data_IF_302964034500
#
_entry.id   IF_302964034500
#
_cell.length_a   1.000
_cell.length_b   1.000
_cell.length_c   1.000
_cell.angle_alpha   90.00
_cell.angle_beta   90.00
_cell.angle_gamma   90.00
#
_symmetry.space_group_name_H-M   'P 1'
#
loop_
_entity.id
_entity.type
_entity.pdbx_description
1 polymer ?
#
# COMPACT_ATOMS: atom_id res chain seq x y z
N UNK A 1 32.32 11.15 0.81
CA UNK A 1 32.21 11.97 -0.22
C UNK A 1 31.29 12.83 -0.57
N UNK A 2 30.62 13.53 0.40
CA UNK A 2 29.52 14.14 -0.76
C UNK A 2 29.49 14.78 -1.53
N UNK A 3 28.76 14.83 -3.40
CA UNK A 3 29.40 15.82 -4.10
C UNK A 3 27.60 16.58 -3.75
N UNK A 4 28.33 18.08 -3.41
CA UNK A 4 27.99 19.37 -3.92
C UNK A 4 26.14 19.13 -3.74
N UNK A 5 25.88 19.35 -2.22
CA UNK A 5 24.52 20.19 -2.15
C UNK A 5 23.40 19.38 -2.10
N UNK A 6 23.24 18.56 -2.31
CA UNK A 6 22.28 17.03 -2.57
C UNK A 6 22.38 15.93 -1.77
N UNK A 7 21.44 15.59 -0.99
CA UNK A 7 21.63 14.44 0.16
C UNK A 7 21.60 13.47 -0.75
N UNK A 8 22.82 11.97 -0.44
CA UNK A 8 22.49 11.02 -1.14
C UNK A 8 21.15 10.15 -1.04
N UNK A 9 20.38 10.64 0.13
CA UNK A 9 18.78 9.65 0.00
C UNK A 9 17.96 10.19 -0.91
N UNK A 10 18.15 11.80 -1.07
CA UNK A 10 16.99 12.52 -2.00
C UNK A 10 17.62 12.29 -3.51
N UNK A 11 18.76 12.22 -3.51
CA UNK A 11 19.25 10.98 -4.91
C UNK A 11 18.59 9.78 -5.18
N UNK A 12 19.01 9.31 -4.71
CA UNK A 12 18.13 7.74 -4.41
C UNK A 12 16.91 7.65 -4.88
N UNK A 13 15.68 8.27 -3.89
CA UNK A 13 14.54 8.12 -3.97
C UNK A 13 14.08 9.01 -5.65
N UNK A 14 14.65 9.64 -6.10
CA UNK A 14 14.78 10.17 -7.13
C UNK A 14 14.51 9.69 -8.29
N UNK A 15 16.30 8.60 -8.11
CA UNK A 15 16.54 7.74 -9.15
C UNK A 15 15.19 6.73 -8.66
N UNK A 16 14.85 6.01 -7.87
CA UNK A 16 13.60 4.87 -7.81
C UNK A 16 12.08 5.63 -8.34
N UNK A 17 11.79 6.68 -8.32
CA UNK A 17 11.00 7.56 -9.16
C UNK A 17 11.11 7.41 -10.27
N UNK A 18 11.96 7.29 -11.14
CA UNK A 18 12.14 7.78 -12.44
C UNK A 18 12.48 6.37 -12.86
N UNK A 19 12.99 5.64 -12.07
CA UNK A 19 13.01 3.96 -12.83
C UNK A 19 12.04 3.23 -12.22
N UNK A 20 10.93 3.61 -11.68
CA UNK A 20 9.44 3.17 -11.36
C UNK A 20 8.75 4.12 -12.43
N UNK A 21 8.61 4.85 -12.93
CA UNK A 21 8.45 5.76 -13.97
C UNK A 21 8.49 4.74 -15.65
N UNK A 22 9.71 4.25 -15.48
CA UNK A 22 10.18 3.57 -16.74
C UNK A 22 9.53 2.57 -17.06
N UNK A 23 9.63 1.76 -15.78
CA UNK A 23 9.07 0.86 -15.77
C UNK A 23 7.52 0.44 -15.53
N UNK A 24 6.89 1.17 -15.61
CA UNK A 24 5.42 1.38 -15.57
C UNK A 24 4.92 1.62 -17.05
N UNK A 25 5.82 3.02 -17.75
CA UNK A 25 5.67 2.68 -18.97
C UNK A 25 6.16 2.49 -20.21
N UNK A 26 7.31 1.64 -20.03
CA UNK A 26 7.87 0.72 -21.01
C UNK A 26 6.85 -0.47 -21.71
N UNK A 27 6.35 -0.25 -23.02
CA UNK A 27 5.72 -0.59 -23.80
C UNK A 27 6.84 -2.43 -24.49
N UNK A 28 8.18 -2.24 -23.90
CA UNK A 28 8.81 -3.15 -24.59
C UNK A 28 8.72 -4.55 -22.95
N UNK A 29 8.09 -5.61 -23.55
CA UNK A 29 8.05 -6.51 -22.86
C UNK A 29 9.53 -7.09 -22.77
N UNK A 30 10.03 -6.31 -21.70
CA UNK A 30 11.39 -6.80 -21.94
C UNK A 30 11.55 -8.26 -21.24
N UNK A 31 12.26 -8.91 -22.55
CA UNK A 31 12.69 -10.02 -22.39
C UNK A 31 13.99 -10.06 -21.45
N UNK A 32 14.31 -11.38 -20.86
CA UNK A 32 15.30 -11.03 -19.70
C UNK A 32 16.84 -10.29 -20.21
N UNK A 33 16.82 -9.20 -20.25
CA UNK A 33 18.38 -8.60 -20.38
C UNK A 33 19.11 -8.64 -18.71
N UNK A 34 19.69 -9.89 -19.11
CA UNK A 34 20.55 -10.39 -18.26
C UNK A 34 21.44 -9.42 -17.46
N UNK A 35 20.60 -9.24 -16.67
CA UNK A 35 21.50 -8.32 -15.30
C UNK A 35 20.71 -7.15 -14.82
N UNK A 36 20.09 -6.56 -15.57
CA UNK A 36 18.69 -5.50 -14.55
C UNK A 36 17.51 -6.06 -14.25
N UNK A 37 17.44 -6.63 -12.97
CA UNK A 37 15.90 -6.76 -12.37
C UNK A 37 15.34 -5.66 -12.54
N UNK A 38 14.07 -6.12 -12.95
CA UNK A 38 12.65 -5.06 -13.13
C UNK A 38 12.75 -4.88 -11.52
N UNK A 39 12.39 -3.74 -11.24
CA UNK A 39 11.80 -3.13 -9.74
C UNK A 39 10.61 -4.29 -9.35
N UNK A 40 9.83 -4.24 -10.60
CA UNK A 40 8.83 -5.07 -10.00
C UNK A 40 9.35 -6.89 -9.75
N UNK A 41 10.25 -7.31 -9.77
CA UNK A 41 11.25 -8.41 -9.95
C UNK A 41 11.72 -8.46 -8.57
N UNK A 42 12.00 -7.34 -7.92
CA UNK A 42 12.74 -6.90 -6.48
C UNK A 42 11.53 -7.01 -5.24
N UNK A 43 10.41 -6.78 -5.96
CA UNK A 43 9.03 -7.18 -4.56
C UNK A 43 8.70 -8.55 -4.95
N UNK A 44 8.54 -8.83 -3.33
CA UNK A 44 7.39 -10.39 -3.34
C UNK A 44 8.51 -11.47 -3.27
N UNK A 45 9.85 -11.35 -3.59
CA UNK A 45 10.63 -12.07 -3.52
C UNK A 45 10.48 -12.83 -2.53
N UNK A 46 9.57 -14.10 -2.09
CA UNK A 46 9.03 -14.81 -1.24
C UNK A 46 8.14 -15.45 -1.58
N UNK A 47 7.38 -16.83 -1.88
CA UNK A 47 6.18 -17.58 -2.41
C UNK A 47 5.76 -17.84 -1.19
N UNK A 48 5.88 -17.59 0.11
CA UNK A 48 5.49 -17.95 1.32
C UNK A 48 5.66 -16.70 2.56
N UNK A 49 4.62 -16.06 2.53
CA UNK A 49 4.12 -14.81 3.91
C UNK A 49 5.07 -13.80 3.92
N UNK A 50 5.02 -12.97 3.02
CA UNK A 50 5.80 -11.27 3.17
C UNK A 50 5.79 -10.96 4.62
N UNK A 51 4.78 -11.17 5.25
CA UNK A 51 4.85 -10.62 7.07
C UNK A 51 5.93 -11.90 7.76
N UNK A 52 6.50 -12.54 7.36
CA UNK A 52 7.29 -13.40 8.11
C UNK A 52 8.72 -12.64 7.81
N UNK A 53 9.28 -11.63 6.86
CA UNK A 53 10.41 -10.97 6.67
C UNK A 53 10.25 -9.45 6.53
N UNK A 54 10.75 -8.90 7.15
CA UNK A 54 10.48 -7.36 8.01
C UNK A 54 10.71 -6.13 6.99
N UNK A 55 10.27 -5.28 6.31
CA UNK A 55 10.02 -4.97 4.53
C UNK A 55 11.73 -4.02 5.24
N UNK A 56 12.56 -4.26 4.32
CA UNK A 56 13.86 -3.36 4.53
C UNK A 56 13.47 -1.43 3.78
N UNK A 57 14.20 -0.89 4.17
CA UNK A 57 14.13 0.54 3.53
C UNK A 57 14.04 0.81 2.29
N UNK A 58 14.96 -0.04 1.60
CA UNK A 58 15.16 -0.09 0.04
C UNK A 58 13.96 -1.12 -0.55
N UNK A 59 13.26 -1.74 0.20
CA UNK A 59 12.01 -2.71 -0.49
C UNK A 59 10.55 -1.47 -0.30
N UNK A 60 10.45 -0.70 0.69
CA UNK A 60 9.72 0.69 1.13
C UNK A 60 9.88 1.50 0.61
N UNK A 61 11.14 2.14 0.14
CA UNK A 61 11.69 3.10 -1.03
C UNK A 61 11.16 2.43 -2.69
N UNK A 62 10.92 1.31 -2.78
CA UNK A 62 10.29 0.70 -4.10
C UNK A 62 9.02 0.59 -4.33
N UNK A 63 8.75 0.45 -3.10
CA UNK A 63 7.32 0.41 -3.02
C UNK A 63 6.20 1.58 -3.40
N UNK A 64 6.90 2.48 -2.07
CA UNK A 64 6.42 4.34 -2.91
C UNK A 64 6.30 4.67 -3.48
N UNK A 65 7.91 4.40 -4.21
CA UNK A 65 8.02 4.97 -5.52
C UNK A 65 6.98 4.32 -6.49
N UNK A 66 6.84 3.01 -7.14
CA UNK A 66 5.62 2.36 -7.90
C UNK A 66 4.72 2.67 -7.61
N UNK A 67 4.01 2.86 -5.85
CA UNK A 67 2.45 3.73 -5.73
C UNK A 67 2.11 5.00 -6.42
N UNK A 68 3.76 6.06 -6.37
CA UNK A 68 3.51 7.46 -7.27
C UNK A 68 3.65 7.24 -8.18
N UNK A 69 4.40 6.20 -9.01
CA UNK A 69 4.54 6.37 -10.80
C UNK A 69 3.28 5.78 -11.42
N UNK A 70 2.44 5.32 -10.44
CA UNK A 70 0.78 4.62 -11.09
C UNK A 70 0.16 5.87 -11.72
N UNK A 71 0.12 7.05 -11.14
CA UNK A 71 -0.31 7.87 -11.31
C UNK A 71 -0.06 9.28 -12.35
N UNK A 72 1.12 9.10 -12.73
CA UNK A 72 2.52 9.69 -13.87
C UNK A 72 2.19 9.41 -15.49
N UNK A 73 1.49 7.96 -15.64
CA UNK A 73 1.84 7.34 -17.33
C UNK A 73 0.72 6.47 -17.38
N UNK A 74 0.91 6.25 -18.81
CA UNK A 74 0.10 5.28 -19.71
C UNK A 74 0.80 3.68 -19.18
N UNK A 75 0.21 2.83 -18.45
CA UNK A 75 0.33 1.73 -17.82
C UNK A 75 -0.04 0.39 -18.67
N UNK A 76 0.83 -0.58 -19.36
CA UNK A 76 -0.04 -1.73 -20.09
C UNK A 76 -0.87 -2.27 -19.35
N UNK A 77 -1.95 -2.81 -19.64
CA UNK A 77 -2.83 -3.30 -19.10
C UNK A 77 -1.92 -4.94 -18.36
N UNK A 78 -1.01 -5.56 -18.81
CA UNK A 78 -0.26 -6.39 -18.27
C UNK A 78 0.42 -6.01 -16.75
N UNK A 79 1.11 -4.67 -17.30
CA UNK A 79 1.48 -4.23 -16.23
C UNK A 79 0.38 -3.67 -14.97
N UNK A 80 -0.35 -3.35 -15.03
CA UNK A 80 -1.14 -2.75 -14.46
C UNK A 80 -1.95 -4.11 -13.39
N UNK A 81 -1.96 -4.77 -14.11
CA UNK A 81 -2.66 -6.46 -13.64
C UNK A 81 -1.50 -6.71 -12.76
N UNK A 82 -0.42 -6.78 -12.95
CA UNK A 82 0.81 -7.08 -12.16
C UNK A 82 0.98 -6.20 -10.85
N UNK A 83 0.85 -5.17 -11.29
CA UNK A 83 0.66 -4.13 -10.04
C UNK A 83 0.11 -4.03 -9.07
N UNK A 84 -1.11 -4.50 -9.83
CA UNK A 84 -3.02 -4.84 -9.11
C UNK A 84 -2.85 -6.28 -7.58
N UNK A 85 -2.09 -7.04 -8.12
CA UNK A 85 -1.78 -8.76 -8.05
C UNK A 85 -0.84 -8.11 -6.46
N UNK A 86 0.26 -7.48 -7.11
CA UNK A 86 1.44 -7.34 -5.50
C UNK A 86 0.73 -6.50 -4.72
N UNK A 87 -0.15 -5.10 -5.56
CA UNK A 87 -0.35 -4.32 -4.43
C UNK A 87 -1.42 -4.81 -3.31
N UNK A 88 -2.50 -5.67 -3.87
CA UNK A 88 -3.38 -6.42 -3.25
C UNK A 88 -2.56 -7.24 -2.07
N UNK A 89 -1.61 -7.74 -2.30
CA UNK A 89 -0.67 -9.19 -1.29
C UNK A 89 -0.23 -8.19 -0.03
N UNK A 90 0.65 -7.00 -0.97
CA UNK A 90 0.96 -6.16 0.60
C UNK A 90 -0.17 -5.10 1.28
N UNK A 91 -1.15 -4.76 0.60
CA UNK A 91 -2.44 -4.54 1.45
C UNK A 91 -2.93 -5.68 2.19
N UNK A 92 -2.61 -6.64 1.93
CA UNK A 92 -3.79 -7.80 2.84
C UNK A 92 -3.06 -8.22 3.85
N UNK A 93 -1.30 -8.25 3.37
CA UNK A 93 -0.29 -8.72 4.31
C UNK A 93 -0.34 -7.75 5.87
N UNK A 94 -0.44 -6.25 5.23
CA UNK A 94 -0.02 -5.17 6.07
C UNK A 94 -0.29 -5.19 7.49
N UNK A 95 -1.30 -5.39 8.09
CA UNK A 95 -1.60 -5.54 9.67
C UNK A 95 -0.81 -6.09 10.09
N UNK A 96 -0.19 -7.61 9.76
CA UNK A 96 1.29 -8.53 10.17
C UNK A 96 2.13 -7.86 9.84
N UNK A 97 2.57 -7.41 8.64
CA UNK A 97 3.76 -6.71 8.49
C UNK A 97 4.78 -6.18 9.77
N UNK A 98 5.83 -6.47 9.52
CA UNK A 98 6.85 -6.07 10.09
C UNK A 98 7.94 -4.93 9.19
N UNK A 99 8.74 -4.30 10.01
CA UNK A 99 9.40 -3.07 9.38
C UNK A 99 11.03 -3.09 9.58
N UNK A 100 11.75 -3.08 9.29
CA UNK A 100 13.09 -2.97 9.92
C UNK A 100 13.01 -1.35 10.70
N UNK A 101 14.10 -0.76 11.11
CA UNK A 101 14.65 0.17 12.06
C UNK A 101 15.06 1.21 10.98
N UNK A 102 15.71 0.81 10.25
CA UNK A 102 15.96 1.85 8.96
C UNK A 102 14.63 2.48 8.38
N UNK A 103 13.29 2.14 8.41
CA UNK A 103 12.38 2.48 7.75
C UNK A 103 11.75 3.64 9.21
N UNK A 104 11.77 3.24 10.60
CA UNK A 104 11.02 4.18 11.37
C UNK A 104 12.16 5.48 11.57
N UNK A 105 13.56 5.55 11.28
CA UNK A 105 14.15 6.50 11.21
C UNK A 105 14.31 7.37 10.11
N UNK A 106 13.59 6.74 9.07
CA UNK A 106 13.33 7.43 7.32
C UNK A 106 12.12 8.46 7.61
N UNK A 107 11.42 7.17 7.92
CA UNK A 107 10.23 8.44 8.48
C UNK A 107 9.73 9.09 9.61
N UNK A 108 10.38 9.30 10.62
CA UNK A 108 10.15 10.11 11.48
C UNK A 108 9.35 9.32 12.54
N UNK A 109 8.33 10.70 12.62
CA UNK A 109 7.13 10.34 13.41
C UNK A 109 5.85 9.67 12.84
N UNK A 110 6.14 9.93 11.60
CA UNK A 110 5.32 8.96 10.58
C UNK A 110 4.87 7.84 10.44
N UNK A 111 4.05 7.03 11.27
CA UNK A 111 4.20 5.00 11.51
C UNK A 111 3.80 4.37 9.72
N UNK A 112 5.05 3.56 9.70
CA UNK A 112 4.90 2.89 8.65
C UNK A 112 3.80 1.93 8.00
N UNK A 113 2.92 1.55 8.58
CA UNK A 113 1.76 1.04 8.48
C UNK A 113 0.53 1.83 7.99
N UNK A 114 0.64 3.21 8.68
CA UNK A 114 -0.50 4.37 7.76
C UNK A 114 0.41 5.02 6.40
N UNK A 115 1.66 5.04 6.70
CA UNK A 115 2.01 5.37 5.29
C UNK A 115 1.77 4.32 3.99
N UNK A 116 2.02 3.43 4.22
CA UNK A 116 2.42 1.97 3.37
C UNK A 116 0.53 1.79 2.67
N UNK A 117 -0.10 1.93 3.95
CA UNK A 117 -1.66 1.81 3.67
C UNK A 117 -1.97 2.79 2.94
N UNK A 118 -2.03 3.98 3.01
CA UNK A 118 -2.26 4.86 2.21
C UNK A 118 -2.13 4.99 1.05
N UNK A 119 -0.45 4.62 0.66
CA UNK A 119 0.33 5.09 -0.40
C UNK A 119 -0.54 3.78 -1.45
N UNK A 120 -0.31 2.85 -0.70
CA UNK A 120 -0.94 1.18 -1.67
C UNK A 120 -2.21 1.37 -2.16
N UNK A 121 -3.00 1.92 -1.52
CA UNK A 121 -5.08 2.07 -1.53
C UNK A 121 -4.80 3.44 -2.30
N UNK A 122 -3.94 4.08 -2.26
CA UNK A 122 -4.29 5.19 -3.39
C UNK A 122 -3.59 4.61 -4.59
N UNK A 123 -2.60 4.01 -4.56
CA UNK A 123 -2.20 3.41 -6.11
C UNK A 123 -2.77 2.50 -7.02
N UNK A 124 -3.76 1.54 -6.43
CA UNK A 124 -5.14 0.58 -6.63
C UNK A 124 -6.31 1.41 -7.41
N UNK A 125 -6.59 2.96 -6.47
CA UNK A 125 -7.61 3.68 -6.91
C UNK A 125 -7.13 4.31 -8.38
N UNK A 126 -5.56 4.56 -8.45
CA UNK A 126 -5.15 5.14 -9.88
C UNK A 126 -4.84 4.19 -10.69
N UNK A 127 -4.81 3.13 -10.52
CA UNK A 127 -4.49 1.88 -11.78
C UNK A 127 -5.65 1.76 -12.35
N UNK A 128 -7.46 2.30 -11.70
CA UNK A 128 -8.59 1.99 -11.71
C UNK A 128 -8.87 3.05 -13.01
N UNK A 129 -8.17 4.20 -12.93
CA UNK A 129 -8.32 5.37 -13.45
C UNK A 129 -7.79 5.25 -14.70
N UNK A 130 -6.56 4.60 -14.77
CA UNK A 130 -5.23 4.51 -16.02
C UNK A 130 -6.13 3.44 -16.85
N UNK A 131 -6.58 2.44 -16.19
CA UNK A 131 -6.45 1.30 -16.76
C UNK A 131 -8.32 1.33 -17.38
N UNK A 132 -8.82 2.98 -17.34
CA UNK A 132 -10.33 3.04 -17.79
C UNK A 132 -11.55 2.33 -17.50
N UNK A 133 -11.42 1.92 -16.08
CA UNK A 133 -12.07 0.92 -15.24
C UNK A 133 -12.19 -0.79 -15.41
N UNK A 134 -11.26 -1.59 -16.20
CA UNK A 134 -11.09 -2.29 -15.99
C UNK A 134 -10.75 -3.00 -14.77
N UNK A 135 -10.08 -2.55 -14.17
CA UNK A 135 -9.58 -3.27 -13.03
C UNK A 135 -10.23 -2.73 -11.90
N UNK A 136 -11.68 -2.28 -11.99
CA UNK A 136 -12.23 -1.66 -10.91
C UNK A 136 -13.25 -3.21 -10.11
N UNK A 137 -13.19 -4.26 -10.64
CA UNK A 137 -13.86 -5.22 -9.48
C UNK A 137 -12.74 -5.75 -8.76
N UNK A 138 -11.40 -5.62 -9.74
CA UNK A 138 -10.59 -6.63 -8.84
C UNK A 138 -10.08 -5.79 -7.47
N UNK A 139 -9.99 -4.16 -7.90
CA UNK A 139 -9.66 -3.41 -6.44
C UNK A 139 -10.70 -3.31 -5.62
N UNK A 140 -11.58 -3.58 -5.94
CA UNK A 140 -12.84 -3.54 -4.86
C UNK A 140 -12.86 -4.78 -4.10
N UNK A 141 -12.80 -5.78 -4.74
CA UNK A 141 -12.89 -7.32 -4.55
C UNK A 141 -11.42 -7.49 -3.27
N UNK A 142 -10.43 -6.64 -3.74
CA UNK A 142 -8.94 -6.59 -2.78
C UNK A 142 -9.22 -5.56 -1.62
N UNK A 143 -9.82 -4.39 -1.49
CA UNK A 143 -10.48 -3.79 -0.44
C UNK A 143 -11.63 -4.22 0.72
N UNK A 144 -12.77 -5.45 0.30
CA UNK A 144 -13.60 -5.85 0.80
C UNK A 144 -12.50 -6.98 1.36
N UNK A 145 -11.91 -8.11 0.71
CA UNK A 145 -10.45 -8.55 1.82
C UNK A 145 -10.02 -8.49 2.25
N UNK A 146 -9.83 -6.88 2.36
CA UNK A 146 -9.04 -6.32 3.43
C UNK A 146 -9.56 -6.00 4.81
N UNK A 147 -11.13 -5.82 4.32
CA UNK A 147 -11.70 -5.67 5.43
C UNK A 147 -11.96 -6.22 6.09
N UNK A 148 -12.41 -7.29 5.41
CA UNK A 148 -12.91 -9.04 5.76
C UNK A 148 -11.92 -9.22 6.79
N UNK A 149 -10.64 -9.53 6.07
CA UNK A 149 -9.46 -10.25 6.90
C UNK A 149 -9.27 -9.01 8.05
N UNK A 150 -9.27 -7.32 7.89
CA UNK A 150 -8.83 -7.03 9.44
C UNK A 150 -9.94 -7.33 10.79
N UNK A 151 -10.90 -7.11 10.14
CA UNK A 151 -12.00 -7.00 10.98
C UNK A 151 -12.31 -8.90 11.15
N UNK A 152 -11.95 -9.70 10.64
CA UNK A 152 -12.62 -11.55 10.94
C UNK A 152 -11.25 -11.93 12.08
N UNK A 153 -10.10 -11.26 12.03
CA UNK A 153 -9.05 -10.99 13.79
C UNK A 153 -9.49 -10.75 14.44
N UNK A 154 -9.92 -11.62 15.53
CA UNK A 154 -10.72 -11.21 17.03
C UNK A 154 -9.73 -9.93 18.08
N UNK A 155 -8.66 -10.01 17.17
CA UNK A 155 -7.46 -9.17 18.27
C UNK A 155 -7.25 -7.89 17.43
N UNK A 156 -7.67 -6.68 17.03
CA UNK A 156 -6.52 -5.68 16.31
C UNK A 156 -5.42 -5.54 17.43
N UNK A 157 -4.23 -5.55 16.76
CA UNK A 157 -3.05 -4.79 16.73
C UNK A 157 -3.09 -3.68 16.89
N UNK A 158 -1.99 -2.35 17.34
CA UNK A 158 -1.84 -0.73 16.91
C UNK A 158 -1.78 -1.08 15.38
N UNK A 159 -0.46 -1.94 14.72
CA UNK A 159 -0.23 -1.75 12.92
C UNK A 159 -1.91 -2.30 12.23
N UNK A 160 -2.92 -2.90 12.74
CA UNK A 160 -4.16 -2.90 12.20
C UNK A 160 -4.93 -1.67 11.98
N UNK A 161 -4.94 -0.71 13.86
CA UNK A 161 -5.84 0.09 13.51
C UNK A 161 -5.21 1.23 12.62
N UNK A 162 -3.50 1.41 12.56
CA UNK A 162 -3.06 2.40 11.48
C UNK A 162 -3.25 2.59 10.00
N UNK A 163 -2.82 0.71 9.95
CA UNK A 163 -3.17 0.05 8.01
C UNK A 163 -4.69 0.80 8.09
N UNK A 164 -5.59 0.76 8.56
CA UNK A 164 -7.05 0.75 8.67
C UNK A 164 -7.05 2.14 8.56
N UNK A 165 -6.38 3.03 9.06
CA UNK A 165 -6.40 4.29 9.25
C UNK A 165 -6.09 5.17 7.83
N UNK A 166 -4.87 3.92 7.72
CA UNK A 166 -3.97 5.13 6.22
C UNK A 166 -5.05 4.79 4.97
N UNK A 167 -6.00 3.40 4.96
CA UNK A 167 -6.38 2.77 3.70
C UNK A 167 -7.90 3.90 3.91
N UNK A 168 -8.83 4.10 5.47
CA UNK A 168 -9.52 5.15 5.02
C UNK A 168 -9.24 6.75 4.61
N UNK A 169 -7.61 7.13 5.19
CA UNK A 169 -7.58 8.27 4.65
C UNK A 169 -7.12 8.34 2.78
N UNK A 170 -6.79 7.06 2.49
CA UNK A 170 -6.39 7.14 1.25
C UNK A 170 -7.87 7.13 0.29
N UNK A 171 -9.21 6.71 0.38
CA UNK A 171 -10.16 6.71 0.43
C UNK A 171 -11.08 8.13 0.07
N UNK A 172 -10.76 8.53 1.68
CA UNK A 172 -11.49 10.18 1.52
C UNK A 172 -11.14 10.90 0.57
N UNK A 173 -9.53 10.62 0.53
CA UNK A 173 -8.88 11.12 -1.02
C UNK A 173 -9.06 10.77 -2.57
N UNK A 174 -9.99 10.09 -2.33
CA UNK A 174 -10.47 9.49 -3.47
C UNK A 174 -11.72 8.82 -3.64
N UNK A 175 -12.40 9.75 -3.34
CA UNK A 175 -14.28 9.27 -3.26
C UNK A 175 -15.09 8.65 -4.51
N UNK A 176 -14.26 9.00 -5.45
CA UNK A 176 -14.75 8.42 -6.80
C UNK A 176 -14.89 6.91 -7.27
N UNK A 177 -14.12 6.56 -6.19
CA UNK A 177 -14.20 4.59 -6.01
C UNK A 177 -15.51 4.42 -5.75
N UNK A 178 -15.88 5.13 -5.07
CA UNK A 178 -17.54 4.61 -4.19
C UNK A 178 -18.36 4.85 -5.04
N UNK A 179 -18.29 5.50 -6.17
CA UNK A 179 -19.49 6.08 -7.64
C UNK A 179 -19.44 4.92 -8.45
N UNK A 180 -18.13 4.32 -8.33
CA UNK A 180 -17.89 3.58 -10.11
C UNK A 180 -18.99 2.18 -10.09
N UNK A 181 -19.80 1.64 -8.95
CA UNK A 181 -20.24 0.56 -9.01
C UNK A 181 -21.28 0.34 -7.75
N UNK A 182 -22.44 -0.39 -8.30
CA UNK A 182 -23.28 -1.23 -6.93
C UNK A 182 -22.19 -2.09 -5.91
N UNK A 183 -21.19 -2.47 -5.94
CA UNK A 183 -19.89 -3.45 -5.29
C UNK A 183 -19.49 -2.36 -4.19
N UNK A 184 -19.46 -1.00 -4.96
CA UNK A 184 -18.98 -0.07 -3.85
C UNK A 184 -19.51 0.36 -2.78
N UNK A 185 -20.73 0.06 -3.01
CA UNK A 185 -21.52 0.38 -2.06
C UNK A 185 -21.63 -0.88 -0.94
N UNK A 186 -21.55 -1.64 -0.95
CA UNK A 186 -21.42 -2.97 -0.35
C UNK A 186 -20.35 -2.52 0.54
N UNK A 187 -18.87 -2.12 0.13
CA UNK A 187 -17.87 -1.86 0.62
C UNK A 187 -17.40 -0.77 1.70
N UNK A 188 -18.86 -0.20 1.09
CA UNK A 188 -19.04 1.13 2.19
C UNK A 188 -19.73 1.05 3.50
N UNK A 189 -21.09 0.45 3.21
CA UNK A 189 -21.61 -0.46 4.17
C UNK A 189 -20.88 -1.54 5.04
N UNK A 190 -19.75 -2.20 4.19
CA UNK A 190 -19.10 -3.22 5.39
C UNK A 190 -18.35 -2.60 6.08
N UNK A 191 -17.76 -1.43 5.48
CA UNK A 191 -16.37 -0.61 6.64
C UNK A 191 -17.48 0.19 7.48
N UNK A 192 -18.72 0.78 7.21
CA UNK A 192 -19.44 1.44 8.26
C UNK A 192 -20.04 0.38 9.25
N UNK A 193 -20.56 -0.73 8.81
CA UNK A 193 -20.67 -1.54 10.23
C UNK A 193 -19.63 -2.17 11.01
N UNK A 194 -18.27 -2.41 10.45
CA UNK A 194 -17.06 -3.40 10.82
C UNK A 194 -17.01 -1.83 12.32
N UNK A 195 -16.96 -0.58 11.85
CA UNK A 195 -16.28 0.35 12.41
C UNK A 195 -17.14 0.66 13.63
N UNK A 196 -18.52 1.22 13.17
CA UNK A 196 -19.76 1.52 14.02
C UNK A 196 -20.00 0.17 14.93
N UNK A 197 -19.15 -0.77 15.27
CA UNK A 197 -19.36 -2.43 16.38
C UNK A 197 -18.99 -1.55 17.79
N UNK A 198 -19.78 -2.11 18.37
CA UNK A 198 -19.75 -2.18 19.80
C UNK A 198 -18.14 -2.36 20.61
N UNK A 199 -17.99 -3.41 19.68
CA UNK A 199 -17.09 -4.60 19.63
C UNK A 199 -15.59 -3.64 19.32
N UNK A 200 -15.60 -2.95 18.16
CA UNK A 200 -14.13 -2.21 17.41
C UNK A 200 -14.53 -1.21 18.46
N UNK A 201 -15.12 -0.19 18.92
CA UNK A 201 -14.82 0.83 19.08
C UNK A 201 -14.72 1.08 20.86
N UNK A 202 -15.25 -0.04 21.39
CA UNK A 202 -14.80 -0.74 23.26
C UNK A 202 -13.07 -1.06 22.87
N UNK A 203 -13.14 -1.92 22.08
CA UNK A 203 -11.31 -2.00 21.76
C UNK A 203 -10.53 -0.90 21.55
N UNK A 204 -10.70 0.08 20.29
CA UNK A 204 -9.98 1.08 20.18
C UNK A 204 -10.19 1.82 21.34
N UNK A 205 -11.25 2.36 22.58
CA UNK A 205 -11.43 3.14 23.58
C UNK A 205 -10.19 2.78 24.38
N UNK A 206 -10.15 1.26 24.89
CA UNK A 206 -9.79 0.65 25.78
C UNK A 206 -8.38 0.57 25.36
N UNK A 207 -7.68 0.75 24.33
CA UNK A 207 -6.16 0.73 23.34
C UNK A 207 -5.77 2.29 23.95
N UNK A 208 -6.36 3.38 23.29
CA UNK A 208 -6.33 4.68 23.94
C UNK A 208 -5.91 4.91 24.96
N UNK A 209 -6.37 4.04 26.17
CA UNK A 209 -6.67 4.50 27.84
C UNK A 209 -5.47 3.92 27.74
N UNK A 210 -5.20 2.78 27.68
CA UNK A 210 -3.78 1.71 27.88
C UNK A 210 -2.62 2.69 27.50
N UNK A 211 -2.85 3.27 26.41
CA UNK A 211 -1.67 4.21 25.80
C UNK A 211 -1.37 5.70 26.77
N UNK A 212 -2.41 6.22 26.98
CA UNK A 212 -2.27 7.79 27.58
C UNK A 212 -2.36 7.27 28.83
N UNK A 213 -2.11 5.59 29.43
CA UNK A 213 -2.06 5.54 31.13
C UNK A 213 -0.28 5.35 30.98
N UNK A 214 0.55 5.28 29.98
CA UNK A 214 2.24 4.80 30.06
C UNK A 214 2.47 6.59 29.76
N UNK A 215 3.19 6.86 30.50
CA UNK A 215 4.15 8.27 30.56
C UNK A 215 5.34 7.97 29.93
#
# INVERSE_FOLDING_TARGET
MDFFGVSREITRSHAYKKLAQLSISSTSEESDISGKQSLLSQIGKGSSGLSNVAISLNEYEILVALCEGTRQGTVSASKAQLLTQKFRQYLLELPQQQFSEHVFTFLGDLPPWLSLAEKVTAALVDLTLVSHGFLVTEVLDTFMAFVESLFGTCNLELSSYLALLGFMKALTKNPSIFTANESSLKLFQLLDSSIDSVDFLTSAEYYSAYLASYP
#
